data_IF_733226398196
#
_entry.id   IF_733226398196
#
_cell.length_a   1.000
_cell.length_b   1.000
_cell.length_c   1.000
_cell.angle_alpha   90.00
_cell.angle_beta   90.00
_cell.angle_gamma   90.00
#
_symmetry.space_group_name_H-M   'P 1'
#
loop_
_entity.id
_entity.type
_entity.pdbx_description
1 polymer ?
#
# COMPACT_ATOMS: atom_id res chain seq x y z
N UNK A 1 -10.58 -13.64 2.97
CA UNK A 1 -11.06 -12.83 4.34
C UNK A 1 -11.80 -11.17 3.75
N UNK A 2 -12.70 -10.45 3.92
CA UNK A 2 -13.46 -9.61 3.80
C UNK A 2 -12.97 -8.74 3.92
N UNK A 3 -12.84 -7.76 2.90
CA UNK A 3 -11.91 -6.19 3.85
C UNK A 3 -12.77 -5.58 3.96
N UNK A 4 -14.13 -5.82 4.21
CA UNK A 4 -15.31 -4.42 4.53
C UNK A 4 -14.78 -3.60 5.75
N UNK A 5 -14.06 -4.29 6.82
CA UNK A 5 -13.93 -3.37 7.96
C UNK A 5 -13.05 -2.44 7.38
N UNK A 6 -11.86 -2.70 6.56
CA UNK A 6 -10.84 -1.55 6.16
C UNK A 6 -11.69 -0.41 4.97
N UNK A 7 -12.83 -1.00 4.54
CA UNK A 7 -13.24 0.19 3.46
C UNK A 7 -14.16 1.08 4.85
N UNK A 8 -15.00 0.52 5.56
CA UNK A 8 -15.27 1.45 6.35
C UNK A 8 -15.05 2.15 7.42
N UNK A 9 -13.54 2.16 7.59
CA UNK A 9 -12.36 3.01 8.03
C UNK A 9 -11.78 3.96 7.35
N UNK A 10 -12.01 3.54 5.83
CA UNK A 10 -11.49 4.36 4.82
C UNK A 10 -11.94 5.69 4.25
N UNK A 11 -12.71 5.99 4.86
CA UNK A 11 -13.53 8.10 4.89
C UNK A 11 -13.27 8.87 6.13
N UNK A 12 -11.98 8.06 7.14
CA UNK A 12 -11.08 8.83 7.92
C UNK A 12 -10.07 10.02 7.25
N UNK A 13 -10.57 11.16 7.12
CA UNK A 13 -9.10 11.55 6.58
C UNK A 13 -8.01 11.90 7.55
N UNK A 14 -7.31 10.70 7.78
CA UNK A 14 -6.09 10.58 8.54
C UNK A 14 -5.54 9.82 8.08
N UNK A 15 -4.30 10.75 7.75
CA UNK A 15 -3.23 9.36 7.06
C UNK A 15 -2.75 8.65 7.92
N UNK A 16 -2.16 8.94 9.24
CA UNK A 16 -1.49 7.68 10.27
C UNK A 16 -2.97 6.46 10.16
N UNK A 17 -3.96 6.67 10.43
CA UNK A 17 -5.18 5.27 10.07
C UNK A 17 -4.74 5.08 8.82
N UNK A 18 -5.03 5.62 7.77
CA UNK A 18 -5.05 4.62 6.39
C UNK A 18 -3.60 4.34 6.41
N UNK A 19 -2.31 4.36 6.82
CA UNK A 19 -1.52 3.94 6.84
C UNK A 19 -1.52 2.41 7.29
N UNK A 20 -1.73 3.11 9.12
CA UNK A 20 -1.68 1.62 9.77
C UNK A 20 -3.01 0.47 9.44
N UNK A 21 -3.82 0.60 8.75
CA UNK A 21 -4.97 0.06 8.31
C UNK A 21 -4.64 -0.81 7.17
N UNK A 22 -3.15 -0.48 5.84
CA UNK A 22 -2.94 -0.96 4.97
C UNK A 22 -1.68 -1.75 5.35
N UNK A 23 -1.01 -1.23 6.63
CA UNK A 23 0.18 -2.24 7.37
C UNK A 23 -0.75 -3.42 7.75
N UNK A 24 -1.61 -3.08 8.31
CA UNK A 24 -2.29 -4.55 8.70
C UNK A 24 -2.52 -5.48 8.10
N UNK A 25 -2.96 -4.89 6.46
CA UNK A 25 -3.22 -6.04 5.59
C UNK A 25 -2.26 -6.77 5.41
N UNK A 26 -0.69 -5.79 5.25
CA UNK A 26 0.34 -6.81 4.68
C UNK A 26 0.88 -7.94 5.90
N UNK A 27 0.44 -7.44 7.02
CA UNK A 27 1.28 -8.04 8.61
C UNK A 27 0.32 -9.45 8.62
N UNK A 28 -0.98 -9.43 8.16
CA UNK A 28 -1.54 -10.90 8.39
C UNK A 28 -1.79 -11.19 6.94
N UNK A 29 -0.78 -10.82 5.89
CA UNK A 29 -0.83 -11.62 4.35
C UNK A 29 -2.20 -11.86 3.57
N UNK A 30 -3.35 -10.64 4.21
CA UNK A 30 -4.79 -10.78 3.76
C UNK A 30 -4.47 -10.05 2.08
N UNK A 31 -5.71 -11.02 1.15
CA UNK A 31 -5.50 -10.57 -0.14
C UNK A 31 -6.67 -10.55 -0.45
N UNK A 32 -7.36 -9.66 -0.57
CA UNK A 32 -8.76 -8.85 -1.09
C UNK A 32 -8.54 -9.59 -2.66
N UNK A 33 -9.91 -9.12 -2.66
CA UNK A 33 -10.00 -9.62 -4.52
C UNK A 33 -10.00 -8.83 -5.35
N UNK A 34 -9.68 -8.89 -6.62
CA UNK A 34 -9.11 -8.17 -7.70
C UNK A 34 -9.55 -6.77 -7.53
N UNK A 35 -11.33 -6.90 -7.53
CA UNK A 35 -11.59 -5.20 -7.59
C UNK A 35 -11.38 -4.47 -6.26
N UNK A 36 -10.99 -5.36 -5.21
CA UNK A 36 -10.72 -4.49 -3.68
C UNK A 36 -9.55 -4.11 -4.20
N UNK A 37 -8.18 -4.48 -4.64
CA UNK A 37 -7.12 -4.74 -4.51
C UNK A 37 -7.09 -3.42 -5.61
N UNK A 38 -7.77 -3.13 -6.85
CA UNK A 38 -7.96 -2.17 -7.71
C UNK A 38 -8.59 -0.65 -7.18
N UNK A 39 -9.31 -0.91 -6.20
CA UNK A 39 -9.95 -0.14 -5.28
C UNK A 39 -8.94 0.75 -4.78
N UNK A 40 -8.10 -0.03 -3.92
CA UNK A 40 -7.01 0.03 -2.95
C UNK A 40 -5.73 1.01 -3.66
N UNK A 41 -5.60 0.14 -4.77
CA UNK A 41 -4.54 0.59 -5.52
C UNK A 41 -4.84 2.34 -5.99
N UNK A 42 -5.79 2.31 -6.53
CA UNK A 42 -6.46 3.65 -7.23
C UNK A 42 -5.98 4.88 -6.28
N UNK A 43 -6.48 4.86 -4.83
CA UNK A 43 -6.91 5.73 -4.24
C UNK A 43 -5.58 6.10 -3.61
N UNK A 44 -4.44 5.21 -3.14
CA UNK A 44 -3.34 5.87 -2.94
C UNK A 44 -2.32 5.98 -4.14
N UNK A 45 -2.41 5.52 -5.57
CA UNK A 45 -1.39 5.76 -6.32
C UNK A 45 -0.64 6.92 -6.20
N UNK A 46 -1.64 8.43 -6.48
CA UNK A 46 -0.88 9.80 -6.40
C UNK A 46 -1.00 10.05 -4.84
N UNK A 47 -0.95 9.61 -4.19
CA UNK A 47 -1.13 9.94 -2.63
C UNK A 47 0.72 10.51 -2.89
N UNK A 48 0.48 12.14 -2.10
CA UNK A 48 1.58 12.90 -1.67
C UNK A 48 1.97 13.62 -2.79
N UNK A 49 1.22 13.73 -4.27
CA UNK A 49 1.88 14.59 -5.22
C UNK A 49 0.93 15.89 -5.13
N UNK A 50 0.32 15.78 -4.09
CA UNK A 50 -0.13 17.79 -3.20
C UNK A 50 0.25 17.66 -2.31
N UNK A 51 0.89 16.48 -1.47
CA UNK A 51 0.89 17.07 0.34
C UNK A 51 2.51 17.07 0.62
N UNK A 52 2.84 17.45 1.21
CA UNK A 52 4.08 17.76 1.99
C UNK A 52 4.63 16.46 2.81
N UNK A 53 5.14 15.37 2.47
CA UNK A 53 5.35 14.37 3.02
C UNK A 53 6.47 14.57 4.33
N UNK A 54 6.97 15.64 4.86
CA UNK A 54 7.40 15.59 5.74
C UNK A 54 6.71 15.69 7.24
N UNK A 55 5.86 15.37 7.14
CA UNK A 55 4.62 16.37 8.08
C UNK A 55 3.85 14.99 8.22
N UNK A 56 3.73 13.65 7.27
CA UNK A 56 3.00 12.42 7.33
C UNK A 56 3.56 10.95 6.61
N UNK A 57 3.43 10.54 7.42
CA UNK A 57 3.32 9.28 6.88
C UNK A 57 3.34 8.62 5.56
N UNK A 58 3.69 8.43 4.36
CA UNK A 58 3.32 7.47 3.15
C UNK A 58 2.72 6.43 3.35
N UNK A 59 1.38 6.26 3.19
CA UNK A 59 0.42 5.31 3.18
C UNK A 59 1.21 4.16 1.92
N UNK A 60 1.49 4.63 1.12
CA UNK A 60 2.47 3.87 0.01
C UNK A 60 3.52 3.00 0.72
N UNK A 61 3.70 3.44 1.71
CA UNK A 61 4.58 1.67 2.50
C UNK A 61 4.18 0.98 2.79
N UNK A 62 3.05 1.36 3.59
CA UNK A 62 2.22 0.23 4.03
C UNK A 62 1.30 -0.80 2.58
N UNK A 63 1.13 0.01 2.05
CA UNK A 63 0.07 -0.44 0.82
C UNK A 63 1.30 -1.17 0.37
N UNK A 64 2.76 -0.94 -0.41
CA UNK A 64 3.71 -1.78 -1.24
C UNK A 64 3.65 -2.87 -0.16
N UNK A 65 3.94 -3.04 1.07
CA UNK A 65 4.53 -4.13 1.44
C UNK A 65 2.82 -5.22 1.58
N UNK A 66 1.29 -4.62 1.74
CA UNK A 66 0.29 -5.73 1.71
C UNK A 66 0.13 -5.98 0.35
N UNK A 67 1.13 -5.45 -0.96
CA UNK A 67 1.13 -6.03 -2.13
C UNK A 67 2.15 -7.38 -2.25
N UNK A 68 2.35 -7.66 -1.32
CA UNK A 68 3.39 -8.92 -1.39
C UNK A 68 2.73 -9.85 -2.05
N UNK A 69 1.02 -10.40 -1.46
CA UNK A 69 0.95 -11.83 -1.58
C UNK A 69 0.04 -11.25 -2.95
N UNK A 70 -0.15 -10.55 -3.99
CA UNK A 70 -1.26 -9.70 -4.66
C UNK A 70 -0.87 -9.66 -6.09
N UNK A 71 -1.37 -10.89 -6.94
CA UNK A 71 -1.01 -11.25 -7.82
C UNK A 71 -1.73 -10.75 -9.16
N UNK A 72 -1.96 -9.48 -9.26
CA UNK A 72 -2.67 -8.92 -10.23
C UNK A 72 -1.99 -8.02 -11.09
N UNK A 73 -2.45 -7.41 -12.28
CA UNK A 73 -1.38 -6.74 -13.13
C UNK A 73 -1.26 -5.29 -12.62
N UNK A 74 -2.34 -4.69 -11.90
CA UNK A 74 -2.41 -3.58 -11.28
C UNK A 74 -1.38 -2.93 -10.14
N UNK A 75 -1.40 -4.40 -9.47
CA UNK A 75 -0.05 -4.51 -8.45
C UNK A 75 1.19 -4.22 -9.02
N UNK A 76 1.52 -4.80 -10.28
CA UNK A 76 3.14 -4.90 -10.50
C UNK A 76 3.18 -3.45 -11.00
N UNK A 77 1.93 -2.79 -11.41
CA UNK A 77 2.29 -1.66 -12.57
C UNK A 77 2.48 -0.67 -10.82
N UNK A 78 1.29 -0.74 -9.55
CA UNK A 78 1.69 0.48 -8.62
C UNK A 78 3.44 0.18 -8.19
N UNK A 79 3.59 -1.13 -8.12
CA UNK A 79 4.77 -1.32 -7.12
C UNK A 79 6.25 -0.77 -8.17
N UNK A 80 5.80 -0.95 -9.81
CA UNK A 80 7.02 -0.26 -10.67
C UNK A 80 7.13 0.99 -10.15
N UNK A 81 5.37 1.97 -9.68
CA UNK A 81 5.80 3.27 -10.32
C UNK A 81 6.69 3.50 -8.70
N UNK A 82 6.39 2.83 -7.69
CA UNK A 82 7.06 3.33 -6.36
C UNK A 82 8.47 3.14 -6.80
N UNK A 83 9.11 1.64 -7.21
CA UNK A 83 10.23 2.08 -7.67
C UNK A 83 11.04 3.01 -8.48
N UNK A 84 10.40 4.08 -8.73
CA UNK A 84 10.67 5.11 -9.89
C UNK A 84 10.38 5.97 -9.16
N UNK A 85 10.44 6.34 -7.65
CA UNK A 85 10.05 7.62 -6.68
C UNK A 85 11.10 7.73 -6.23
N UNK A 86 11.83 8.67 -5.53
CA UNK A 86 13.18 9.10 -4.98
C UNK A 86 12.98 9.11 -3.13
N UNK A 87 12.39 7.81 -3.00
CA UNK A 87 12.46 7.08 -1.69
C UNK A 87 12.75 6.15 -1.28
N UNK A 88 13.97 5.85 -0.76
CA UNK A 88 15.01 4.92 -0.72
C UNK A 88 13.94 3.58 0.17
N UNK A 89 13.49 3.39 1.58
CA UNK A 89 12.41 2.85 2.11
C UNK A 89 11.63 2.35 1.45
N UNK A 90 10.80 2.90 0.18
CA UNK A 90 9.73 2.62 -0.16
C UNK A 90 10.26 1.84 -1.48
N UNK A 91 11.48 2.31 -2.37
CA UNK A 91 11.60 1.81 -3.23
C UNK A 91 12.21 0.38 -2.90
N UNK A 92 12.77 0.07 -1.87
CA UNK A 92 13.33 -0.92 -1.17
C UNK A 92 12.17 -2.23 -0.64
N UNK A 93 11.05 -1.54 -0.16
CA UNK A 93 9.30 -2.15 0.28
C UNK A 93 9.32 -3.33 -1.21
N UNK A 94 8.88 -2.06 -2.40
CA UNK A 94 8.52 -2.66 -3.53
C UNK A 94 9.29 -3.36 -4.41
N UNK A 95 10.57 -3.64 -4.27
CA UNK A 95 11.26 -4.70 -4.59
C UNK A 95 11.18 -5.84 -4.24
N UNK A 96 11.23 -5.72 -3.08
CA UNK A 96 10.68 -7.35 -2.05
C UNK A 96 9.24 -7.75 -2.03
N UNK A 97 8.17 -6.60 -2.30
CA UNK A 97 7.28 -7.03 -2.44
C UNK A 97 6.77 -7.55 -3.86
N UNK A 98 7.37 -7.11 -5.13
CA UNK A 98 7.56 -7.92 -6.66
C UNK A 98 8.12 -9.22 -6.25
N UNK A 99 8.86 -9.53 -5.63
CA UNK A 99 9.24 -11.23 -5.25
C UNK A 99 8.52 -12.26 -4.55
N UNK A 100 7.44 -11.41 -4.00
CA UNK A 100 6.34 -11.80 -2.77
C UNK A 100 6.66 -12.08 -1.58
N UNK A 101 7.80 -11.47 -1.00
CA UNK A 101 8.13 -11.08 -0.15
C UNK A 101 7.64 -9.94 1.06
N UNK A 102 6.70 -10.65 2.19
CA UNK A 102 6.34 -9.60 2.93
C UNK A 102 7.55 -9.26 3.84
N UNK A 103 7.25 -7.87 4.00
CA UNK A 103 8.79 -6.91 4.74
C UNK A 103 7.88 -6.85 5.77
N UNK A 104 8.31 -6.51 7.16
CA UNK A 104 8.13 -5.51 8.54
C UNK A 104 8.36 -4.69 7.88
N UNK A 105 7.45 -3.30 8.43
CA UNK A 105 7.58 -2.08 8.42
C UNK A 105 7.63 -1.86 9.79
N UNK A 106 8.60 -1.85 10.55
CA UNK A 106 8.94 -1.86 12.14
C UNK A 106 9.12 -3.12 12.91
#
# INVERSE_FOLDING_TARGET
MNCTPLFELWDIEDHTVNESLLNVLGYDKVVPSEDEQKIIIKKYFHFGDDIDNRYYSDPKYGLAAACAGWNTSIVKDFLNHCLTMNDVPLVYVSKYSLKGHYVKLR
#
